data_IF_558917998513
#
_entry.id   IF_558917998513
#
_cell.length_a   1.000
_cell.length_b   1.000
_cell.length_c   1.000
_cell.angle_alpha   90.00
_cell.angle_beta   90.00
_cell.angle_gamma   90.00
#
_symmetry.space_group_name_H-M   'P 1'
#
loop_
_entity.id
_entity.type
_entity.pdbx_description
1 polymer ?
#
# COMPACT_ATOMS: atom_id res chain seq x y z
N UNK A 1 -13.48 6.88 -9.79
CA UNK A 1 -12.43 7.41 -10.55
C UNK A 1 -11.55 7.40 -9.59
N UNK A 2 -11.35 7.29 -7.92
CA UNK A 2 -10.63 6.78 -7.08
C UNK A 2 -10.65 4.91 -6.90
N UNK A 3 -9.94 4.11 -6.86
CA UNK A 3 -9.24 3.34 -7.38
C UNK A 3 -8.81 2.15 -5.89
N UNK A 4 -8.05 2.87 -5.07
CA UNK A 4 -7.13 2.10 -4.28
C UNK A 4 -7.33 2.41 -2.86
N UNK A 5 -7.50 1.80 -1.98
CA UNK A 5 -8.46 2.25 -0.56
C UNK A 5 -7.61 1.36 0.27
N UNK A 6 -7.20 1.99 1.72
CA UNK A 6 -6.90 1.34 2.90
C UNK A 6 -7.89 0.92 4.25
N UNK A 7 -8.62 0.28 4.53
CA UNK A 7 -9.34 0.76 5.71
C UNK A 7 -8.69 -0.39 7.38
N UNK A 8 -9.00 0.22 7.93
CA UNK A 8 -8.14 0.16 9.17
C UNK A 8 -9.55 -1.42 9.80
N UNK A 9 -8.56 -2.26 10.67
CA UNK A 9 -8.99 -3.41 11.13
C UNK A 9 -8.63 -3.50 12.26
N UNK A 10 -9.27 -3.12 13.42
CA UNK A 10 -9.35 -3.40 15.54
C UNK A 10 -9.46 -4.53 15.65
N UNK A 11 -9.30 -4.92 17.04
CA UNK A 11 -9.52 -6.06 17.46
C UNK A 11 -10.52 -5.97 18.20
N UNK A 12 -11.80 -5.57 17.39
CA UNK A 12 -13.44 -5.52 18.11
C UNK A 12 -14.17 -6.42 16.88
N UNK A 13 -14.95 -7.17 16.98
CA UNK A 13 -16.13 -7.30 16.41
C UNK A 13 -16.55 -6.19 15.12
N UNK A 14 -17.11 -5.41 15.68
CA UNK A 14 -17.83 -4.42 14.85
C UNK A 14 -17.15 -3.40 14.31
N UNK A 15 -16.04 -3.09 14.69
CA UNK A 15 -14.82 -2.64 13.77
C UNK A 15 -14.44 -4.03 12.49
N UNK A 16 -14.14 -4.95 13.15
CA UNK A 16 -13.43 -5.98 11.51
C UNK A 16 -15.10 -5.78 10.86
N UNK A 17 -16.41 -6.03 11.19
CA UNK A 17 -17.62 -6.51 10.70
C UNK A 17 -18.04 -5.27 9.66
N UNK A 18 -17.84 -4.00 10.18
CA UNK A 18 -17.54 -2.38 9.55
C UNK A 18 -16.89 -2.55 8.53
N UNK A 19 -15.40 -2.79 8.55
CA UNK A 19 -14.19 -2.62 7.51
C UNK A 19 -14.83 -4.05 6.54
N UNK A 20 -14.90 -4.79 6.41
CA UNK A 20 -15.98 -5.76 5.56
C UNK A 20 -17.12 -5.00 4.89
N UNK A 21 -17.96 -4.55 5.94
CA UNK A 21 -18.91 -3.63 4.82
C UNK A 21 -18.59 -3.20 3.85
N UNK A 22 -17.76 -1.84 4.25
CA UNK A 22 -17.00 -0.95 3.71
C UNK A 22 -15.92 -1.66 2.27
N UNK A 23 -15.52 -2.84 2.61
CA UNK A 23 -14.81 -3.47 1.92
C UNK A 23 -15.33 -3.93 0.65
N UNK A 24 -16.76 -4.32 0.94
CA UNK A 24 -17.55 -4.90 0.06
C UNK A 24 -18.63 -3.90 -0.56
N UNK A 25 -18.89 -2.46 -0.44
CA UNK A 25 -18.95 -1.48 -0.85
C UNK A 25 -18.21 -0.93 -2.25
N UNK A 26 -16.53 -0.85 -1.18
CA UNK A 26 -15.85 -0.78 -2.49
C UNK A 26 -15.46 -1.34 -3.27
N UNK A 27 -15.52 -2.82 -3.01
CA UNK A 27 -15.30 -4.07 -4.10
C UNK A 27 -16.53 -3.40 -5.34
N UNK A 28 -17.92 -3.81 -4.36
CA UNK A 28 -18.84 -3.14 -5.91
C UNK A 28 -18.66 -2.41 -6.55
N UNK A 29 -17.31 -1.46 -6.00
CA UNK A 29 -17.17 -0.54 -7.58
C UNK A 29 -16.37 -0.51 -8.02
N UNK A 30 -15.65 -1.57 -8.03
CA UNK A 30 -14.38 -2.32 -8.61
C UNK A 30 -13.39 -1.87 -8.84
N UNK A 31 -13.47 -1.11 -7.08
CA UNK A 31 -11.92 -1.33 -6.45
C UNK A 31 -11.31 -2.14 -5.55
N UNK A 32 -10.16 -2.16 -5.30
CA UNK A 32 -9.00 -2.68 -4.21
C UNK A 32 -9.25 -2.07 -2.91
N UNK A 33 -8.82 -3.03 -2.15
CA UNK A 33 -8.76 -2.97 -0.60
C UNK A 33 -7.13 -2.93 0.19
N UNK A 34 -6.73 -2.45 0.86
CA UNK A 34 -5.76 -2.92 1.53
C UNK A 34 -5.80 -3.03 3.05
N UNK A 35 -5.32 -4.14 4.12
CA UNK A 35 -5.99 -3.81 5.53
C UNK A 35 -4.54 -4.72 5.75
N UNK A 36 -4.44 -4.08 7.34
CA UNK A 36 -3.81 -4.26 7.78
C UNK A 36 -4.41 -5.02 9.17
N UNK A 37 -4.04 -6.52 9.57
CA UNK A 37 -4.73 -7.08 10.03
C UNK A 37 -3.83 -7.23 11.83
N UNK A 38 -2.36 -6.96 12.41
CA UNK A 38 -1.35 -6.45 13.00
C UNK A 38 -1.63 -6.38 14.32
N UNK A 39 -3.34 -5.54 14.35
CA UNK A 39 -3.73 -5.36 15.34
C UNK A 39 -4.58 -6.35 15.99
N UNK A 40 -5.01 -7.29 15.09
CA UNK A 40 -5.90 -8.56 15.56
C UNK A 40 -4.84 -9.21 16.54
N UNK A 41 -5.46 -9.82 18.24
CA UNK A 41 -4.56 -10.86 19.12
C UNK A 41 -4.60 -12.19 18.00
N UNK A 42 -3.22 -12.65 18.75
CA UNK A 42 -2.93 -14.08 17.92
C UNK A 42 -4.19 -15.00 18.22
N UNK A 43 -4.26 -16.00 17.41
CA UNK A 43 -5.01 -17.49 18.08
C UNK A 43 -4.74 -17.67 19.05
N UNK A 44 -5.63 -18.65 19.78
CA UNK A 44 -5.87 -18.92 21.12
C UNK A 44 -5.42 -18.05 21.94
N UNK A 45 -6.00 -16.71 21.87
CA UNK A 45 -5.28 -15.37 23.00
C UNK A 45 -6.97 -15.65 23.67
N UNK A 46 -6.77 -14.93 24.70
CA UNK A 46 -8.29 -15.19 25.82
C UNK A 46 -9.09 -13.84 24.87
N UNK A 47 -10.20 -14.02 25.08
CA UNK A 47 -11.84 -13.02 24.70
C UNK A 47 -11.99 -13.52 25.88
N UNK A 48 -12.12 -12.05 26.38
CA UNK A 48 -12.42 -11.90 27.78
C UNK A 48 -13.87 -11.86 28.08
N UNK A 49 -14.27 -11.61 27.08
CA UNK A 49 -16.14 -11.47 27.31
C UNK A 49 -17.13 -12.87 27.09
N UNK A 50 -16.04 -13.54 26.68
CA UNK A 50 -16.99 -14.93 26.71
C UNK A 50 -15.68 -15.96 26.92
N UNK A 51 -16.00 -17.09 27.62
CA UNK A 51 -15.12 -18.35 28.01
C UNK A 51 -14.51 -19.04 26.49
N UNK A 52 -13.86 -18.15 25.84
CA UNK A 52 -12.60 -18.95 24.46
C UNK A 52 -11.48 -18.13 24.35
N UNK A 53 -11.41 -19.03 23.31
CA UNK A 53 -9.93 -18.62 22.72
C UNK A 53 -10.23 -18.03 21.29
N UNK A 54 -9.62 -16.71 21.05
CA UNK A 54 -8.94 -16.17 19.67
C UNK A 54 -8.93 -16.85 18.35
N UNK A 55 -9.54 -17.64 17.10
CA UNK A 55 -9.30 -17.86 16.17
C UNK A 55 -8.01 -17.21 15.33
N UNK A 56 -7.71 -16.09 15.54
CA UNK A 56 -6.38 -15.21 14.97
C UNK A 56 -6.60 -14.34 13.64
N UNK A 57 -5.64 -13.75 13.25
CA UNK A 57 -6.36 -13.24 12.00
C UNK A 57 -6.41 -13.88 10.87
N UNK A 58 -5.69 -14.30 10.41
CA UNK A 58 -6.18 -15.39 9.36
C UNK A 58 -7.98 -15.94 9.15
N UNK A 59 -8.21 -16.21 10.45
CA UNK A 59 -9.50 -16.74 9.73
C UNK A 59 -10.65 -15.72 9.69
N UNK A 60 -10.27 -14.21 10.05
CA UNK A 60 -10.75 -13.27 10.01
C UNK A 60 -10.68 -13.14 8.07
N UNK A 61 -9.57 -12.78 8.10
CA UNK A 61 -9.09 -12.54 6.25
C UNK A 61 -9.62 -13.96 5.80
N UNK A 62 -10.12 -15.42 5.91
CA UNK A 62 -10.61 -15.60 5.31
C UNK A 62 -11.98 -15.51 5.47
N UNK A 63 -13.18 -15.03 5.87
CA UNK A 63 -14.24 -14.17 6.02
C UNK A 63 -14.26 -13.09 4.87
N UNK A 64 -13.24 -12.48 4.88
CA UNK A 64 -12.95 -10.93 3.49
C UNK A 64 -13.15 -11.76 2.53
N UNK A 65 -11.75 -12.77 2.33
CA UNK A 65 -11.70 -13.48 1.07
C UNK A 65 -12.94 -14.01 0.59
N UNK A 66 -14.43 -14.65 1.18
CA UNK A 66 -15.26 -15.39 1.14
C UNK A 66 -16.45 -14.29 0.42
N UNK A 67 -16.38 -13.09 1.23
CA UNK A 67 -17.22 -12.45 0.76
C UNK A 67 -16.68 -11.60 -0.19
N UNK A 68 -15.69 -11.40 -0.77
CA UNK A 68 -15.27 -10.90 -1.79
C UNK A 68 -15.44 -11.59 -3.08
N UNK A 69 -15.37 -12.83 -2.93
CA UNK A 69 -15.79 -13.64 -4.32
C UNK A 69 -17.04 -13.76 -4.49
N UNK A 70 -17.87 -13.74 -3.82
CA UNK A 70 -19.58 -13.29 -4.17
C UNK A 70 -19.82 -11.99 -4.59
N UNK A 71 -18.91 -11.04 -4.37
CA UNK A 71 -19.24 -9.75 -5.05
C UNK A 71 -18.76 -9.70 -6.20
N UNK A 72 -19.02 -10.26 -7.18
CA UNK A 72 -18.36 -9.69 -8.55
C UNK A 72 -19.42 -8.28 -9.23
N UNK A 73 -18.51 -7.55 -9.56
CA UNK A 73 -19.28 -6.20 -10.86
C UNK A 73 -19.67 -6.69 -11.91
N UNK A 74 -21.26 -7.31 -12.03
CA UNK A 74 -21.66 -7.42 -13.62
C UNK A 74 -20.53 -8.61 -14.07
N UNK A 75 -19.41 -9.50 -13.68
CA UNK A 75 -18.92 -9.84 -13.87
C UNK A 75 -17.56 -9.60 -14.72
N UNK A 76 -17.12 -8.49 -14.69
CA UNK A 76 -16.03 -7.88 -15.57
C UNK A 76 -15.18 -7.56 -14.42
N UNK A 77 -15.36 -7.50 -12.76
CA UNK A 77 -13.84 -7.21 -12.56
C UNK A 77 -14.09 -8.19 -11.16
N UNK A 78 -13.06 -8.81 -10.46
CA UNK A 78 -13.05 -9.18 -8.74
C UNK A 78 -12.76 -8.59 -8.12
N UNK A 79 -13.03 -8.20 -7.02
CA UNK A 79 -12.19 -6.98 -5.37
C UNK A 79 -10.88 -7.98 -5.53
N UNK A 80 -10.11 -7.09 -5.23
CA UNK A 80 -8.76 -7.39 -5.07
C UNK A 80 -8.42 -6.54 -3.46
N UNK A 81 -7.84 -7.62 -2.57
CA UNK A 81 -6.84 -7.14 -1.27
C UNK A 81 -5.76 -7.41 -1.52
N UNK A 82 -5.17 -6.29 -0.32
CA UNK A 82 -3.82 -6.74 0.33
C UNK A 82 -4.24 -6.62 2.10
N UNK A 83 -3.87 -8.28 2.23
CA UNK A 83 -3.38 -8.21 3.29
C UNK A 83 -1.94 -8.18 3.86
N UNK A 84 -2.05 -7.35 5.43
CA UNK A 84 -0.74 -7.06 5.78
C UNK A 84 -0.72 -7.87 7.28
N UNK A 85 0.46 -8.86 7.50
CA UNK A 85 0.72 -8.37 9.01
C UNK A 85 2.53 -8.30 9.32
N UNK A 86 2.33 -7.54 10.43
CA UNK A 86 3.72 -7.56 11.26
C UNK A 86 4.67 -8.79 11.85
N UNK A 87 5.92 -8.66 11.12
CA UNK A 87 6.81 -9.84 11.22
C UNK A 87 6.90 -10.49 12.98
N UNK A 88 6.62 -8.60 13.49
CA UNK A 88 6.53 -9.71 15.05
C UNK A 88 5.88 -9.85 15.69
N UNK A 89 4.61 -10.21 14.82
CA UNK A 89 2.98 -11.06 15.07
C UNK A 89 3.18 -12.38 15.63
N UNK A 90 2.30 -12.92 16.96
CA UNK A 90 3.24 -14.21 16.85
C UNK A 90 2.35 -14.89 15.69
N UNK A 91 1.42 -14.93 15.23
CA UNK A 91 1.01 -15.53 14.03
C UNK A 91 1.68 -15.49 12.47
N UNK A 92 2.61 -14.88 12.59
CA UNK A 92 3.54 -14.78 11.04
C UNK A 92 4.10 -15.87 10.64
N UNK A 93 4.25 -17.41 11.54
CA UNK A 93 4.71 -18.27 10.60
C UNK A 93 3.73 -19.27 9.49
N UNK A 94 2.48 -18.84 9.95
CA UNK A 94 1.20 -19.49 9.71
C UNK A 94 0.82 -18.38 8.71
N UNK A 95 0.79 -17.32 8.99
CA UNK A 95 0.47 -16.09 7.81
C UNK A 95 1.36 -16.15 6.36
N UNK A 96 3.15 -16.35 6.72
CA UNK A 96 3.46 -16.71 5.12
C UNK A 96 3.64 -17.85 4.65
N UNK A 97 2.75 -19.05 5.28
CA UNK A 97 2.51 -20.38 4.76
C UNK A 97 0.71 -20.35 4.31
N UNK A 98 0.16 -19.38 4.52
CA UNK A 98 -0.93 -19.45 4.32
C UNK A 98 -1.45 -19.67 3.14
N UNK A 99 -0.77 -19.12 1.88
CA UNK A 99 -1.22 -19.46 -0.08
C UNK A 99 -0.42 -20.65 -0.16
N UNK A 100 0.36 -20.61 0.30
CA UNK A 100 1.41 -22.27 0.10
C UNK A 100 0.17 -23.37 -0.10
N UNK A 101 -1.12 -23.31 0.90
CA UNK A 101 -1.63 -24.39 0.12
C UNK A 101 -3.26 -23.66 -0.81
N UNK A 102 -3.35 -25.01 -1.85
CA UNK A 102 -4.05 -24.58 -3.17
C UNK A 102 -5.60 -23.66 -2.33
N UNK A 103 -6.11 -23.17 -3.67
CA UNK A 103 -7.53 -21.94 -3.23
C UNK A 103 -7.65 -21.50 -1.96
N UNK A 104 -6.36 -20.87 -1.27
CA UNK A 104 -6.57 -20.10 -0.01
C UNK A 104 -6.35 -18.67 -0.10
N UNK A 105 -7.12 -17.41 0.02
CA UNK A 105 -6.94 -16.06 0.13
C UNK A 105 -6.90 -15.93 -1.37
N UNK A 106 -7.31 -16.10 -2.26
CA UNK A 106 -7.10 -15.96 -3.74
C UNK A 106 -7.61 -14.58 -4.05
N UNK A 107 -8.44 -14.15 -3.43
CA UNK A 107 -9.05 -12.71 -3.51
C UNK A 107 -8.10 -11.52 -2.97
N UNK A 108 -6.67 -12.35 -2.08
CA UNK A 108 -5.43 -11.46 -1.76
C UNK A 108 -4.38 -11.44 -2.33
N UNK A 109 -3.57 -10.75 -2.39
CA UNK A 109 -2.21 -10.28 -1.82
C UNK A 109 -1.83 -10.23 -0.46
N UNK A 110 -0.47 -10.71 -0.36
CA UNK A 110 -0.47 -10.72 0.97
C UNK A 110 1.27 -10.28 0.92
N UNK A 111 1.35 -9.27 2.25
CA UNK A 111 2.89 -8.91 2.50
C UNK A 111 2.93 -8.71 4.28
N UNK A 112 4.26 -8.78 4.52
CA UNK A 112 4.74 -9.03 5.54
C UNK A 112 5.43 -7.64 5.92
N UNK A 113 5.16 -6.98 7.03
CA UNK A 113 5.24 -5.63 6.98
C UNK A 113 6.45 -6.41 7.64
N UNK A 114 8.09 -5.44 7.40
CA UNK A 114 8.98 -5.78 7.96
C UNK A 114 9.67 -4.75 8.76
N UNK A 115 10.12 -4.74 10.20
CA UNK A 115 10.89 -3.67 10.57
C UNK A 115 12.17 -3.41 10.42
N UNK A 116 13.23 -2.72 10.63
CA UNK A 116 14.41 -2.05 10.50
C UNK A 116 15.34 -3.13 11.55
N UNK A 117 14.57 -2.84 12.93
CA UNK A 117 14.93 -4.17 14.09
C UNK A 117 14.76 -5.90 13.65
N UNK A 118 13.99 -5.84 12.75
CA UNK A 118 14.03 -7.08 12.56
C UNK A 118 14.98 -7.61 11.73
N UNK A 119 15.23 -6.47 10.36
CA UNK A 119 16.25 -6.66 9.70
C UNK A 119 17.59 -6.55 10.14
N UNK A 120 18.12 -5.73 11.03
CA UNK A 120 19.17 -5.92 12.12
C UNK A 120 19.54 -7.19 12.89
N UNK A 121 18.39 -7.56 13.32
CA UNK A 121 18.09 -9.43 13.63
C UNK A 121 18.43 -10.43 13.08
N UNK A 122 18.16 -10.06 11.58
CA UNK A 122 18.54 -11.25 10.17
C UNK A 122 20.04 -10.73 9.95
N UNK A 123 20.64 -9.74 9.64
CA UNK A 123 21.97 -9.67 9.50
C UNK A 123 22.96 -9.85 10.68
N UNK A 124 22.45 -9.70 11.90
CA UNK A 124 23.09 -10.29 12.73
C UNK A 124 23.15 -11.60 13.73
N UNK A 125 22.49 -12.42 12.92
CA UNK A 125 21.68 -13.72 13.09
C UNK A 125 21.25 -14.20 15.01
N UNK A 126 20.29 -13.39 14.83
CA UNK A 126 19.69 -12.87 16.27
C UNK A 126 18.05 -13.50 16.61
N UNK A 127 17.34 -13.87 17.67
CA UNK A 127 16.33 -13.98 17.65
C UNK A 127 15.70 -12.47 17.40
N UNK A 128 14.22 -12.37 17.37
CA UNK A 128 13.43 -11.00 17.84
C UNK A 128 12.43 -12.51 18.54
N UNK A 129 11.51 -10.87 19.05
CA UNK A 129 10.50 -10.92 19.82
C UNK A 129 9.38 -11.08 19.07
N UNK A 130 8.36 -12.25 19.18
CA UNK A 130 6.95 -11.99 18.88
C UNK A 130 5.84 -10.96 19.74
N UNK A 131 5.29 -10.36 19.25
CA UNK A 131 4.55 -9.87 20.48
C UNK A 131 3.23 -9.62 20.53
N UNK A 132 2.92 -10.17 21.03
CA UNK A 132 0.88 -9.79 21.34
C UNK A 132 0.32 -8.44 21.61
N UNK A 133 -0.06 -8.23 20.29
CA UNK A 133 -0.40 -6.65 20.08
C UNK A 133 -1.82 -6.55 20.51
N UNK A 134 -2.55 -7.34 21.67
CA UNK A 134 -3.04 -6.38 22.90
C UNK A 134 -3.00 -6.23 23.97
N UNK A 135 -1.74 -7.17 24.41
CA UNK A 135 -0.78 -6.92 25.87
C UNK A 135 0.66 -6.19 25.32
N UNK A 136 0.73 -5.97 24.23
CA UNK A 136 2.45 -5.71 24.13
C UNK A 136 3.63 -6.32 24.86
N UNK A 137 3.11 -7.87 25.37
CA UNK A 137 3.90 -8.79 25.78
C UNK A 137 4.93 -9.90 24.63
N UNK A 138 6.09 -10.03 24.70
CA UNK A 138 6.67 -10.84 24.37
C UNK A 138 5.93 -12.42 24.72
N UNK A 139 5.83 -12.70 23.66
CA UNK A 139 5.04 -14.37 23.44
C UNK A 139 5.93 -15.17 23.36
N UNK A 140 6.71 -15.36 22.47
CA UNK A 140 8.17 -16.07 22.44
C UNK A 140 9.45 -15.46 21.54
N UNK A 141 10.63 -15.96 21.87
CA UNK A 141 11.50 -15.39 20.85
C UNK A 141 11.79 -15.84 19.93
N UNK A 142 11.85 -15.55 18.48
CA UNK A 142 12.26 -16.68 17.34
C UNK A 142 13.34 -16.46 16.37
N UNK A 143 13.52 -17.02 15.60
CA UNK A 143 15.01 -17.13 14.86
C UNK A 143 14.70 -15.82 14.35
N UNK A 144 15.24 -14.73 13.51
CA UNK A 144 14.87 -13.61 12.23
C UNK A 144 15.21 -14.24 11.09
N UNK A 145 16.30 -15.23 10.99
CA UNK A 145 16.90 -15.71 9.67
C UNK A 145 16.11 -16.87 9.47
N UNK A 146 15.72 -17.40 10.18
CA UNK A 146 14.25 -18.71 9.97
C UNK A 146 13.37 -18.51 9.30
N UNK A 147 12.67 -17.23 9.90
CA UNK A 147 11.66 -16.52 9.02
C UNK A 147 11.99 -15.98 8.02
N UNK A 148 12.94 -15.13 7.84
CA UNK A 148 13.12 -14.26 6.79
C UNK A 148 13.55 -15.23 5.66
N UNK A 149 14.18 -16.74 5.92
CA UNK A 149 14.13 -17.66 5.23
C UNK A 149 12.98 -18.69 4.49
N UNK A 150 12.12 -18.48 5.43
CA UNK A 150 10.59 -19.12 5.45
C UNK A 150 9.99 -18.02 4.26
N UNK A 151 10.22 -16.74 4.43
CA UNK A 151 9.34 -15.56 3.58
C UNK A 151 9.70 -15.96 2.07
N UNK A 152 11.21 -15.82 2.09
CA UNK A 152 11.88 -16.15 0.77
C UNK A 152 11.65 -17.51 -0.28
N UNK A 153 11.53 -18.52 0.79
CA UNK A 153 10.95 -19.85 0.16
C UNK A 153 9.98 -19.69 -0.43
N UNK A 154 8.94 -19.56 0.91
CA UNK A 154 8.06 -19.07 0.49
C UNK A 154 6.97 -18.23 -0.95
N UNK A 155 8.35 -16.84 -0.82
CA UNK A 155 7.99 -16.57 -1.77
C UNK A 155 8.12 -17.11 -3.44
N UNK A 156 9.31 -17.40 -3.31
CA UNK A 156 10.20 -17.97 -4.52
C UNK A 156 9.20 -19.29 -5.17
N UNK A 157 8.12 -19.84 -3.98
CA UNK A 157 7.68 -21.26 -4.51
C UNK A 157 6.14 -20.91 -4.96
N UNK A 158 5.47 -19.70 -4.21
CA UNK A 158 3.92 -19.15 -4.76
C UNK A 158 3.51 -18.10 -5.10
N UNK A 159 5.12 -17.19 -5.22
CA UNK A 159 4.74 -15.64 -5.64
C UNK A 159 4.28 -14.50 -4.51
N UNK A 160 3.78 -15.32 -3.13
CA UNK A 160 3.69 -14.71 -2.06
C UNK A 160 4.53 -15.20 -0.42
N UNK A 161 4.62 -14.49 0.34
CA UNK A 161 4.12 -12.71 0.75
C UNK A 161 5.05 -11.90 -0.37
N UNK A 162 4.43 -10.70 -0.56
CA UNK A 162 5.45 -9.69 -0.80
C UNK A 162 6.24 -8.84 0.62
N UNK A 163 6.73 -8.41 0.68
CA UNK A 163 7.15 -7.77 1.73
C UNK A 163 7.24 -6.09 1.79
N UNK A 164 6.89 -5.37 2.47
CA UNK A 164 6.77 -3.99 3.11
C UNK A 164 8.35 -3.61 4.06
N UNK A 165 8.57 -2.37 3.68
CA UNK A 165 9.74 -2.03 4.56
C UNK A 165 9.17 -1.01 5.22
N UNK A 166 8.38 -0.90 6.69
CA UNK A 166 7.38 -0.22 7.40
C UNK A 166 7.73 1.39 8.17
N UNK A 167 9.23 0.93 8.90
CA UNK A 167 9.78 2.17 8.79
C UNK A 167 10.70 3.07 7.86
N UNK A 168 10.67 2.51 6.48
CA UNK A 168 11.11 3.50 5.21
C UNK A 168 10.00 4.00 4.70
N UNK A 169 8.75 3.20 5.05
CA UNK A 169 7.37 4.19 4.41
C UNK A 169 7.27 5.18 5.11
N UNK A 170 7.15 4.98 6.43
CA UNK A 170 6.79 6.09 7.35
C UNK A 170 8.13 7.28 7.74
N UNK A 171 9.15 6.81 7.54
CA UNK A 171 10.39 7.98 7.14
C UNK A 171 9.98 8.79 6.19
N UNK A 172 9.21 8.46 5.04
CA UNK A 172 8.50 9.69 3.85
C UNK A 172 7.10 9.43 4.27
N UNK A 173 6.22 9.36 4.89
CA UNK A 173 5.15 9.62 5.23
C UNK A 173 4.89 11.29 4.99
N UNK A 174 4.14 11.94 4.24
CA UNK A 174 4.37 13.66 4.28
C UNK A 174 3.19 13.73 4.68
N UNK A 175 2.56 13.30 6.02
CA UNK A 175 1.27 13.73 7.08
C UNK A 175 1.51 13.06 8.37
N UNK A 176 2.82 12.88 9.00
CA UNK A 176 3.13 12.04 10.04
C UNK A 176 2.44 12.44 11.17
N UNK A 177 1.91 13.56 11.23
CA UNK A 177 1.12 13.56 12.64
C UNK A 177 -0.27 13.28 12.24
N UNK A 178 -0.95 12.55 11.28
CA UNK A 178 -2.40 12.39 11.35
C UNK A 178 -2.28 10.42 11.35
N UNK A 179 -0.90 10.28 11.62
CA UNK A 179 -1.05 8.58 12.30
C UNK A 179 0.22 7.77 10.93
N UNK A 180 0.30 6.44 11.59
CA UNK A 180 1.12 5.49 10.97
C UNK A 180 0.70 5.32 9.53
N UNK A 181 1.75 5.02 8.75
CA UNK A 181 1.15 4.47 7.19
C UNK A 181 1.45 2.55 7.74
N UNK A 182 0.48 2.41 7.53
CA UNK A 182 0.51 0.64 8.19
C UNK A 182 -0.44 -0.29 7.51
N UNK A 183 -0.67 -0.10 6.20
CA UNK A 183 -0.38 -1.07 4.77
C UNK A 183 -0.84 0.10 3.76
N UNK A 184 -0.76 -0.75 2.66
CA UNK A 184 -0.68 -0.15 1.16
C UNK A 184 -2.03 -0.59 0.65
N UNK A 185 -2.84 -0.15 -0.59
CA UNK A 185 -3.54 -0.18 -1.39
C UNK A 185 -3.45 -1.82 -1.65
N UNK A 186 -4.79 -2.34 -2.70
CA UNK A 186 -4.63 -4.04 -2.92
C UNK A 186 -3.13 -4.19 -3.81
N UNK A 187 -2.39 -3.24 -4.20
CA UNK A 187 -1.50 -3.51 -5.22
C UNK A 187 -0.40 -3.50 -4.88
N UNK A 188 0.27 -2.66 -3.63
CA UNK A 188 1.37 -2.94 -3.11
C UNK A 188 2.08 -1.17 -3.30
N UNK A 189 1.18 -0.54 -4.40
CA UNK A 189 1.99 0.76 -4.67
C UNK A 189 2.01 1.82 -3.80
N UNK A 190 0.91 1.65 -3.45
CA UNK A 190 0.40 3.12 -2.16
C UNK A 190 0.37 3.00 -1.23
N UNK A 191 1.45 3.41 -0.37
CA UNK A 191 0.46 3.16 1.02
C UNK A 191 0.23 4.36 1.45
N UNK A 192 -0.97 3.80 2.42
CA UNK A 192 -1.81 4.82 2.88
C UNK A 192 -2.22 4.79 4.40
N UNK A 193 -2.72 5.88 5.00
CA UNK A 193 -3.10 5.89 6.05
C UNK A 193 -4.78 5.24 6.23
N UNK A 194 -5.40 4.69 7.44
CA UNK A 194 -6.68 4.78 7.36
C UNK A 194 -7.57 5.51 7.02
N UNK A 195 -8.85 4.58 5.92
CA UNK A 195 -9.64 5.28 5.10
C UNK A 195 -9.13 6.65 3.83
N UNK A 196 -7.82 6.55 3.75
CA UNK A 196 -7.19 6.94 2.62
C UNK A 196 -7.64 6.23 1.60
N UNK A 197 -7.60 7.12 0.51
CA UNK A 197 -8.10 6.50 -1.32
C UNK A 197 -6.57 6.99 -2.06
N UNK A 198 -6.10 6.78 -2.95
CA UNK A 198 -5.69 7.53 -4.37
C UNK A 198 -6.38 6.80 -5.45
N UNK A 199 -5.95 8.28 -6.18
CA UNK A 199 -6.42 8.01 -7.86
C UNK A 199 -4.94 8.76 -8.23
N UNK A 200 -4.61 7.34 -9.59
CA UNK A 200 -3.66 7.08 -9.72
C UNK A 200 -3.52 7.11 -11.39
N UNK A 201 -2.18 7.95 -12.25
CA UNK A 201 -2.03 8.36 -13.18
C UNK A 201 -0.37 8.18 -13.98
N UNK A 202 -0.24 7.48 -14.80
CA UNK A 202 0.58 7.10 -15.69
C UNK A 202 1.28 7.99 -16.53
N UNK A 203 2.44 8.76 -17.02
CA UNK A 203 2.65 8.66 -17.82
C UNK A 203 3.70 7.74 -19.07
N UNK A 204 3.14 7.31 -20.15
CA UNK A 204 3.65 6.95 -20.86
C UNK A 204 5.16 7.60 -21.64
N UNK A 205 6.22 7.04 -21.28
CA UNK A 205 7.34 7.26 -21.26
C UNK A 205 7.75 7.37 -22.99
N UNK A 206 7.27 6.09 -23.83
CA UNK A 206 7.53 6.01 -24.76
C UNK A 206 6.80 6.97 -26.08
N UNK A 207 6.01 7.87 -25.46
CA UNK A 207 5.53 9.00 -25.92
C UNK A 207 6.00 10.33 -26.01
N UNK A 208 7.22 10.59 -25.43
CA UNK A 208 7.84 11.39 -25.15
C UNK A 208 9.17 11.92 -26.07
N UNK A 209 9.58 10.84 -26.48
CA UNK A 209 10.78 10.56 -27.73
C UNK A 209 10.43 11.19 -29.54
N UNK A 210 11.10 12.14 -29.23
CA UNK A 210 11.67 13.26 -30.69
C UNK A 210 12.51 13.43 -30.98
N UNK A 211 12.83 12.73 -32.42
CA UNK A 211 14.16 12.55 -33.05
C UNK A 211 15.11 11.68 -32.20
N UNK A 212 14.66 10.61 -31.49
CA UNK A 212 15.56 10.01 -31.01
C UNK A 212 16.40 10.46 -29.71
N UNK A 213 15.77 11.43 -29.20
CA UNK A 213 16.41 12.36 -27.79
C UNK A 213 14.92 12.47 -27.18
N UNK A 214 15.12 12.48 -25.93
CA UNK A 214 13.75 12.69 -24.90
C UNK A 214 13.42 14.42 -24.76
N UNK A 215 12.34 14.59 -25.01
CA UNK A 215 11.49 16.04 -25.09
C UNK A 215 11.62 16.01 -23.82
N UNK A 216 12.24 16.87 -23.15
CA UNK A 216 11.41 17.54 -21.72
C UNK A 216 10.75 18.22 -21.50
N UNK A 217 10.23 19.22 -22.61
CA UNK A 217 9.16 20.03 -22.75
C UNK A 217 7.93 19.92 -22.79
N UNK A 218 7.84 18.71 -23.86
CA UNK A 218 6.97 17.72 -23.40
C UNK A 218 6.28 17.05 -22.30
N UNK A 219 7.51 16.33 -21.73
CA UNK A 219 7.44 16.43 -20.40
C UNK A 219 6.97 17.03 -18.93
N UNK A 220 7.48 17.66 -19.31
CA UNK A 220 6.93 19.01 -18.54
C UNK A 220 5.40 19.12 -18.46
N UNK A 221 5.23 19.69 -19.73
CA UNK A 221 3.71 20.04 -19.91
C UNK A 221 2.90 19.05 -19.40
N UNK A 222 3.14 17.67 -20.08
CA UNK A 222 2.82 16.32 -19.82
C UNK A 222 2.30 16.45 -18.25
N UNK A 223 3.36 16.40 -17.16
CA UNK A 223 3.68 16.10 -15.83
C UNK A 223 2.44 17.03 -15.28
N UNK A 224 2.83 18.48 -15.55
CA UNK A 224 1.64 19.32 -14.94
C UNK A 224 -0.10 19.23 -15.21
N UNK A 225 -0.38 19.09 -16.44
CA UNK A 225 -1.57 18.30 -16.69
C UNK A 225 -2.21 17.87 -15.87
N UNK A 226 -1.39 16.34 -15.98
CA UNK A 226 -1.44 14.69 -14.78
C UNK A 226 -1.48 15.86 -13.63
N UNK A 227 -1.08 16.81 -13.08
CA UNK A 227 -0.87 16.65 -11.66
C UNK A 227 -2.06 17.62 -11.32
N UNK A 228 -2.58 18.55 -12.55
CA UNK A 228 -4.06 19.45 -12.40
C UNK A 228 -5.32 18.38 -12.43
N UNK A 229 -4.76 17.38 -13.27
CA UNK A 229 -6.47 16.48 -13.56
C UNK A 229 -6.64 15.67 -13.04
N UNK A 230 -5.05 14.91 -11.71
CA UNK A 230 -5.77 13.81 -10.32
C UNK A 230 -6.21 14.88 -9.10
N UNK A 231 -5.77 16.47 -9.41
CA UNK A 231 -6.25 17.17 -8.44
C UNK A 231 -7.47 17.20 -8.26
N UNK A 232 -8.38 17.22 -9.59
CA UNK A 232 -9.43 17.35 -10.26
C UNK A 232 -10.22 15.88 -9.95
N UNK A 233 -9.69 15.25 -10.22
CA UNK A 233 -10.44 13.60 -9.88
C UNK A 233 -10.65 13.60 -8.77
N UNK A 234 -10.13 13.95 -7.22
CA UNK A 234 -10.82 14.17 -5.93
C UNK A 234 -11.99 14.94 -5.77
N UNK A 235 -12.00 15.98 -6.62
CA UNK A 235 -13.28 16.63 -6.36
C UNK A 235 -14.27 16.03 -6.76
N UNK A 236 -14.45 15.58 -7.72
CA UNK A 236 -14.92 15.29 -8.92
C UNK A 236 -15.49 13.37 -8.62
N UNK A 237 -15.02 12.65 -7.61
CA UNK A 237 -14.83 11.07 -7.45
C UNK A 237 -16.01 11.48 -6.27
N UNK A 238 -16.90 10.02 -6.18
CA UNK A 238 -17.86 9.64 -5.36
C UNK A 238 -17.51 8.76 -4.57
N UNK A 239 -16.95 8.57 -3.38
CA UNK A 239 -16.27 7.98 -2.60
C UNK A 239 -17.42 7.12 -2.19
N UNK A 240 -17.28 5.58 -1.93
CA UNK A 240 -18.07 5.08 -1.25
C UNK A 240 -18.45 4.69 0.29
N UNK A 241 -17.33 5.56 1.39
CA UNK A 241 -17.69 5.77 2.93
C UNK A 241 -17.81 7.67 2.82
N UNK A 242 -17.78 7.99 4.08
CA UNK A 242 -18.46 9.37 4.51
C UNK A 242 -17.03 9.56 4.99
N UNK A 243 -15.88 8.68 5.90
CA UNK A 243 -14.65 8.92 6.32
C UNK A 243 -13.90 8.96 5.56
N UNK A 244 -13.77 8.21 3.92
CA UNK A 244 -12.81 8.14 2.85
C UNK A 244 -13.30 9.80 2.04
N UNK A 245 -14.51 9.90 1.65
CA UNK A 245 -14.48 11.46 1.49
C UNK A 245 -13.78 12.70 2.39
N UNK A 246 -13.95 12.17 3.47
CA UNK A 246 -13.37 13.39 4.49
C UNK A 246 -11.67 13.77 4.36
N UNK A 247 -11.17 12.55 4.21
CA UNK A 247 -9.91 12.47 4.77
C UNK A 247 -8.88 12.44 3.53
N UNK A 248 -9.61 11.90 2.43
CA UNK A 248 -9.11 11.94 0.77
C UNK A 248 -9.11 13.62 0.66
N UNK A 249 -10.63 14.60 0.70
CA UNK A 249 -10.06 16.11 0.70
C UNK A 249 -9.20 16.56 1.85
N UNK A 250 -9.52 16.13 2.79
CA UNK A 250 -8.67 16.55 3.45
C UNK A 250 -6.85 16.75 3.19
N UNK A 251 -6.43 15.55 2.73
CA UNK A 251 -5.07 14.79 2.82
C UNK A 251 -4.28 15.83 1.06
N UNK A 252 -5.77 15.37 -0.05
CA UNK A 252 -5.41 15.68 -1.65
C UNK A 252 -4.56 14.49 -1.97
N UNK A 253 -3.77 13.29 -1.62
CA UNK A 253 -2.84 13.03 -2.00
C UNK A 253 -3.28 11.96 -3.47
N UNK A 254 -2.21 11.94 -4.23
CA UNK A 254 -2.22 11.49 -5.87
C UNK A 254 -0.99 10.86 -5.78
N UNK A 255 -1.23 9.87 -6.91
CA UNK A 255 0.01 8.88 -7.11
C UNK A 255 0.05 8.88 -9.03
N UNK A 256 1.46 9.68 -8.93
CA UNK A 256 1.79 9.44 -10.59
C UNK A 256 2.76 9.08 -11.02
N UNK A 257 2.51 7.78 -11.70
CA UNK A 257 3.44 6.66 -11.76
C UNK A 257 4.15 7.15 -13.56
N UNK A 258 4.90 5.99 -13.94
CA UNK A 258 5.06 6.18 -15.84
C UNK A 258 5.50 4.51 -15.85
N UNK A 259 4.89 4.41 -17.42
CA UNK A 259 5.08 3.07 -17.87
C UNK A 259 5.63 3.40 -19.03
N UNK A 260 6.00 2.54 -20.24
CA UNK A 260 6.96 2.28 -21.11
C UNK A 260 8.05 2.83 -21.17
N UNK A 261 9.14 2.43 -19.76
CA UNK A 261 10.50 2.84 -20.00
C UNK A 261 11.11 1.97 -21.07
N UNK A 262 10.86 0.34 -20.94
CA UNK A 262 11.66 0.02 -21.48
C UNK A 262 11.38 0.51 -22.80
N UNK A 263 10.43 0.51 -23.46
CA UNK A 263 9.88 0.76 -24.81
C UNK A 263 10.87 2.60 -25.22
N UNK A 264 10.77 3.57 -24.28
CA UNK A 264 11.74 4.43 -24.26
C UNK A 264 13.42 4.01 -24.40
N UNK A 265 13.51 3.12 -23.82
CA UNK A 265 14.67 2.53 -24.00
C UNK A 265 15.51 2.36 -25.27
N UNK A 266 14.45 1.33 -25.65
CA UNK A 266 15.03 0.78 -27.21
C UNK A 266 14.67 1.96 -28.01
N UNK A 267 13.88 2.68 -28.39
CA UNK A 267 13.80 3.95 -29.15
C UNK A 267 15.30 5.06 -28.65
N UNK A 268 15.85 5.08 -27.54
CA UNK A 268 17.42 5.63 -27.26
C UNK A 268 18.38 4.61 -27.65
N UNK A 269 17.90 3.18 -27.98
CA UNK A 269 19.17 2.54 -28.27
C UNK A 269 20.13 2.48 -26.53
N UNK A 270 19.32 2.03 -26.05
CA UNK A 270 19.73 2.06 -24.56
C UNK A 270 19.38 0.44 -24.30
N UNK A 271 20.39 -0.45 -24.26
CA UNK A 271 20.48 -1.98 -23.31
C UNK A 271 19.43 -1.35 -21.93
N UNK A 272 18.52 -2.56 -21.74
CA UNK A 272 18.51 -2.31 -20.50
C UNK A 272 18.86 -2.50 -19.09
N UNK A 273 19.92 -3.51 -19.27
CA UNK A 273 20.64 -4.11 -18.08
C UNK A 273 21.85 -3.18 -18.35
N UNK A 274 22.15 -1.78 -18.19
CA UNK A 274 22.77 -0.92 -18.37
C UNK A 274 23.46 -0.06 -17.48
N UNK A 275 24.50 1.04 -17.24
CA UNK A 275 24.40 1.90 -16.16
C UNK A 275 23.96 3.08 -17.12
N UNK A 276 24.07 2.60 -18.21
CA UNK A 276 23.32 4.16 -18.79
C UNK A 276 21.85 3.87 -18.50
N UNK A 277 21.34 3.30 -18.71
CA UNK A 277 19.56 2.70 -18.67
C UNK A 277 19.42 3.18 -16.84
N UNK A 278 20.01 3.01 -16.13
CA UNK A 278 20.27 2.91 -14.62
C UNK A 278 20.29 5.08 -14.84
N UNK A 279 21.21 5.54 -15.15
CA UNK A 279 20.49 6.85 -15.04
C UNK A 279 20.15 7.81 -16.20
N UNK A 280 19.55 7.27 -17.27
CA UNK A 280 18.51 7.46 -18.07
C UNK A 280 16.79 7.53 -16.78
N UNK A 281 16.84 6.31 -15.89
CA UNK A 281 15.64 6.29 -15.09
C UNK A 281 15.81 7.29 -13.91
N UNK A 282 16.93 7.24 -13.33
CA UNK A 282 17.45 8.87 -12.53
C UNK A 282 16.92 9.60 -12.54
N UNK A 283 17.86 10.72 -13.96
CA UNK A 283 17.55 11.75 -14.32
C UNK A 283 15.53 11.73 -14.92
N UNK A 284 15.07 11.27 -15.44
CA UNK A 284 13.94 10.61 -15.89
C UNK A 284 12.79 11.17 -14.52
N UNK A 285 12.84 10.19 -13.60
CA UNK A 285 12.07 10.36 -11.98
C UNK A 285 12.55 11.43 -11.63
N UNK A 286 14.04 12.21 -11.20
CA UNK A 286 13.92 13.41 -10.50
C UNK A 286 13.55 14.67 -11.63
N UNK A 287 13.39 14.65 -13.08
CA UNK A 287 13.13 15.62 -13.36
C UNK A 287 11.24 15.56 -13.16
N UNK A 288 10.38 14.64 -13.28
CA UNK A 288 9.00 14.57 -13.36
C UNK A 288 8.70 14.68 -11.73
N UNK A 289 9.26 13.95 -10.66
CA UNK A 289 9.42 14.80 -9.23
C UNK A 289 9.23 16.54 -9.15
N UNK A 290 10.38 17.26 -9.90
CA UNK A 290 10.43 18.31 -9.91
C UNK A 290 9.62 19.17 -10.51
N UNK A 291 8.91 18.85 -11.64
CA UNK A 291 8.24 19.23 -12.17
C UNK A 291 6.38 18.72 -11.35
N UNK A 292 6.29 17.99 -11.02
CA UNK A 292 5.06 17.58 -10.28
C UNK A 292 5.10 18.47 -8.86
N UNK A 293 6.10 18.89 -8.25
CA UNK A 293 6.28 19.73 -7.36
C UNK A 293 6.09 21.19 -7.55
N UNK A 294 6.69 21.43 -8.69
CA UNK A 294 6.19 22.92 -9.36
C UNK A 294 4.80 22.93 -9.71
N UNK A 295 4.30 22.04 -10.33
CA UNK A 295 2.91 22.00 -10.47
C UNK A 295 1.89 22.08 -9.18
N UNK A 296 1.77 21.15 -8.01
CA UNK A 296 1.76 21.29 -7.22
C UNK A 296 1.67 22.84 -6.53
N UNK A 297 2.99 23.38 -6.45
CA UNK A 297 2.88 24.55 -5.75
C UNK A 297 2.21 25.72 -6.40
N UNK A 298 1.96 25.57 -7.70
CA UNK A 298 1.17 26.43 -8.39
C UNK A 298 0.09 26.36 -8.58
N UNK A 299 -0.61 25.16 -8.15
CA UNK A 299 -1.64 24.85 -7.94
C UNK A 299 -2.72 25.34 -6.52
N UNK A 300 -1.74 25.66 -5.46
CA UNK A 300 -2.14 26.16 -4.39
C UNK A 300 -2.22 27.79 -4.43
N UNK A 301 -1.45 28.06 -5.37
CA UNK A 301 -1.72 29.97 -5.51
C UNK A 301 -3.32 30.32 -6.22
N UNK A 302 -3.88 29.18 -6.84
CA UNK A 302 -5.11 29.38 -7.42
C UNK A 302 -6.10 28.59 -6.51
N UNK A 303 -5.88 27.63 -5.26
CA UNK A 303 -6.88 26.82 -4.61
C UNK A 303 -6.52 27.09 -3.42
N UNK A 304 -5.44 27.36 -2.68
CA UNK A 304 -4.75 27.08 -1.37
C UNK A 304 -4.21 26.04 -0.99
N UNK A 305 -3.63 26.17 -0.03
CA UNK A 305 -3.07 24.84 0.58
C UNK A 305 -4.23 23.33 0.93
N UNK A 306 -4.22 22.63 0.98
CA UNK A 306 -4.87 21.15 1.01
C UNK A 306 -5.31 21.37 2.81
N UNK A 307 -6.17 20.96 3.49
CA UNK A 307 -7.22 21.10 4.56
C UNK A 307 -6.06 20.66 5.29
N UNK A 308 -5.07 19.83 5.71
CA UNK A 308 -4.61 18.89 6.70
C UNK A 308 -2.88 19.75 5.66
N UNK A 309 -2.63 20.58 5.56
CA UNK A 309 -1.14 20.97 5.71
C UNK A 309 -0.50 21.11 6.52
N UNK A 310 -1.42 21.79 7.47
CA UNK A 310 -0.53 21.98 8.91
C UNK A 310 0.17 20.79 9.60
N UNK A 311 -0.52 19.74 9.25
CA UNK A 311 -0.12 18.48 9.46
C UNK A 311 1.11 17.78 8.92
N UNK A 312 1.53 18.69 8.12
CA UNK A 312 2.13 18.03 6.80
C UNK A 312 3.47 17.85 6.89
N UNK A 313 4.80 17.46 6.23
CA UNK A 313 6.26 17.56 6.31
C UNK A 313 6.45 18.92 5.25
N UNK A 314 5.34 19.66 4.78
CA UNK A 314 5.39 20.46 3.90
C UNK A 314 5.64 22.20 4.96
N UNK A 315 4.87 22.07 5.92
CA UNK A 315 4.63 23.20 6.63
C UNK A 315 5.93 22.98 7.66
N UNK A 316 6.94 23.49 7.22
CA UNK A 316 7.98 23.97 7.74
C UNK A 316 8.15 24.99 8.43
N UNK A 317 7.69 25.30 9.52
CA UNK A 317 7.91 26.45 10.22
C UNK A 317 9.44 26.80 10.43
#
# INVERSE_FOLDING_TARGET
LAACFVLPVEDDLDSIFKSLHYAAKISKSGSGTGFNFSRLRPKNDVISSVTGFSSGPMSFMKIFDAVTEQIKLGGLRRGAHMGILRVDHPDIGEFVTIKAKEKVLENFNISVAITDKFMNAVQKDKSYNLINPRTQKNVRDESAEKIFDLICETAHKTGDPGVIFLDKINKDNPTPALGILESTDSCGEQPLLPYESANLGSINLSNIIINNKIDFNKLKNTVHKTIHFLDNVIDMCKYPTPETKEIVHANRKIGLGVMGFADLLIKLKIPYNSERAVKTAEKLIAFIRKEADNASVNLTKERLTFPNWDESIYNKK
#
